data_IF_881236036070
#
_entry.id   IF_881236036070
#
_cell.length_a   1.000
_cell.length_b   1.000
_cell.length_c   1.000
_cell.angle_alpha   90.00
_cell.angle_beta   90.00
_cell.angle_gamma   90.00
#
_symmetry.space_group_name_H-M   'P 1'
#
loop_
_entity.id
_entity.type
_entity.pdbx_description
1 polymer ?
#
# COMPACT_ATOMS: atom_id res chain seq x y z
N UNK A 1 13.58 19.16 8.53
CA UNK A 1 13.87 17.42 9.37
C UNK A 1 13.51 16.19 8.30
N UNK A 2 14.22 15.27 8.00
CA UNK A 2 14.18 14.34 7.01
C UNK A 2 13.80 13.27 8.24
N UNK A 3 12.70 12.55 8.19
CA UNK A 3 12.72 11.05 8.53
C UNK A 3 12.58 10.60 7.96
N UNK A 4 13.29 9.31 7.91
CA UNK A 4 13.11 7.85 7.45
C UNK A 4 11.92 6.82 7.46
N UNK A 5 11.74 6.95 8.50
CA UNK A 5 10.32 5.76 8.87
C UNK A 5 8.85 6.54 8.52
N UNK A 6 7.82 6.06 7.73
CA UNK A 6 6.36 6.55 7.76
C UNK A 6 6.05 6.93 8.64
N UNK A 7 6.28 5.82 9.96
CA UNK A 7 5.33 5.51 10.80
C UNK A 7 5.87 6.98 11.90
N UNK A 8 6.95 7.45 11.63
CA UNK A 8 7.34 8.32 12.68
C UNK A 8 6.70 9.81 11.68
N UNK A 9 6.92 10.01 10.75
CA UNK A 9 6.39 11.42 10.05
C UNK A 9 4.66 11.23 10.87
N UNK A 10 3.55 9.93 10.18
CA UNK A 10 2.78 10.10 10.74
C UNK A 10 2.45 10.32 12.07
N UNK A 11 3.05 9.50 13.31
CA UNK A 11 3.06 10.19 14.61
C UNK A 11 3.08 11.11 14.83
N UNK A 12 3.92 12.53 14.21
CA UNK A 12 4.10 13.77 14.49
C UNK A 12 3.15 14.24 13.90
N UNK A 13 2.08 13.73 12.67
CA UNK A 13 1.20 14.34 12.70
C UNK A 13 -0.06 14.15 13.17
N UNK A 14 -0.46 12.74 13.88
CA UNK A 14 -0.99 12.63 15.05
C UNK A 14 -1.07 13.25 16.18
N UNK A 15 0.02 14.04 16.04
CA UNK A 15 0.65 14.88 17.52
C UNK A 15 0.47 16.30 17.10
N UNK A 16 -0.44 16.54 16.11
CA UNK A 16 -0.92 17.84 15.54
C UNK A 16 0.27 18.66 15.04
N UNK A 17 1.64 17.82 14.50
CA UNK A 17 2.57 18.79 13.85
C UNK A 17 2.11 18.58 12.38
N UNK A 18 1.64 19.18 11.78
CA UNK A 18 1.09 19.54 10.41
C UNK A 18 0.41 18.37 9.93
N UNK A 19 0.48 17.90 8.76
CA UNK A 19 0.38 17.56 7.47
C UNK A 19 1.22 16.49 6.54
N UNK A 20 0.77 15.16 6.04
CA UNK A 20 1.65 14.68 5.43
C UNK A 20 0.68 14.33 4.10
N UNK A 21 1.41 13.71 2.75
CA UNK A 21 1.23 12.94 1.84
C UNK A 21 1.53 11.63 2.15
N UNK A 22 0.87 10.59 2.19
CA UNK A 22 1.06 9.72 2.89
C UNK A 22 0.56 8.53 1.47
N UNK A 23 1.09 7.43 0.83
CA UNK A 23 0.11 6.22 0.17
C UNK A 23 -0.63 5.16 1.12
N UNK A 24 -1.76 4.50 0.86
CA UNK A 24 -2.09 3.87 1.45
C UNK A 24 -1.54 2.64 2.17
N UNK A 25 -0.43 1.94 1.36
CA UNK A 25 0.69 1.55 2.21
C UNK A 25 1.35 2.15 3.57
N UNK A 26 1.66 3.10 3.39
CA UNK A 26 2.15 3.78 4.91
C UNK A 26 1.40 3.79 5.78
N UNK A 27 -0.06 4.11 5.63
CA UNK A 27 -1.15 4.32 6.68
C UNK A 27 -1.28 2.83 7.18
N UNK A 28 -0.86 2.11 6.27
CA UNK A 28 -1.17 0.53 6.87
C UNK A 28 0.05 0.06 7.22
N UNK A 29 0.97 0.33 7.37
CA UNK A 29 2.04 -0.05 7.88
C UNK A 29 2.28 0.62 8.84
N UNK A 30 1.76 1.81 9.33
CA UNK A 30 2.34 2.53 10.54
C UNK A 30 1.41 2.28 11.39
N UNK A 31 0.24 1.13 11.32
CA UNK A 31 -1.10 1.25 12.33
C UNK A 31 -1.38 2.19 12.60
N UNK A 32 -2.10 3.20 11.79
CA UNK A 32 -2.59 4.54 11.94
C UNK A 32 -3.49 4.33 12.21
N UNK A 33 -4.65 3.31 12.25
CA UNK A 33 -5.99 3.19 13.00
C UNK A 33 -5.52 3.29 14.56
N UNK A 34 -4.62 3.22 14.86
CA UNK A 34 -4.34 3.53 16.57
C UNK A 34 -4.07 5.21 16.30
N UNK A 35 -4.05 5.63 15.68
CA UNK A 35 -3.10 6.73 15.87
C UNK A 35 -5.02 8.21 15.59
N UNK A 36 -4.61 9.36 16.09
CA UNK A 36 -5.58 10.40 15.94
C UNK A 36 -5.32 10.73 14.56
N UNK A 37 -5.65 9.91 13.45
CA UNK A 37 -5.22 10.71 12.23
C UNK A 37 -6.65 10.63 11.24
N UNK A 38 -7.23 11.28 10.17
CA UNK A 38 -7.91 11.75 9.55
C UNK A 38 -7.28 11.70 8.18
N UNK A 39 -7.14 10.64 7.64
CA UNK A 39 -6.96 10.76 6.18
C UNK A 39 -8.01 11.23 4.61
N UNK A 40 -7.47 11.92 3.85
CA UNK A 40 -8.28 12.76 2.61
C UNK A 40 -7.69 12.36 1.62
N UNK A 41 -9.01 11.95 0.12
CA UNK A 41 -8.48 12.00 -1.15
C UNK A 41 -7.52 13.25 -1.37
N UNK A 42 -6.85 12.44 -2.17
CA UNK A 42 -5.79 13.84 -2.93
C UNK A 42 -6.75 14.41 -4.08
N UNK A 43 -7.12 15.77 -4.62
CA UNK A 43 -7.96 15.90 -5.67
C UNK A 43 -7.50 15.97 -6.93
N UNK A 44 -5.96 15.74 -7.09
CA UNK A 44 -5.01 16.21 -8.43
C UNK A 44 -5.70 14.60 -8.80
N UNK A 45 -5.01 14.00 -10.00
CA UNK A 45 -4.57 13.04 -10.70
C UNK A 45 -4.19 11.89 -10.21
N UNK A 46 -5.01 10.89 -10.39
CA UNK A 46 -4.67 9.96 -9.59
C UNK A 46 -2.96 9.15 -9.66
N UNK A 47 -2.42 9.45 -8.78
CA UNK A 47 -0.61 8.97 -8.93
C UNK A 47 -1.10 7.51 -8.25
N UNK A 48 -0.27 6.91 -8.95
CA UNK A 48 -0.14 5.61 -8.44
C UNK A 48 1.11 4.82 -8.64
N UNK A 49 1.11 4.12 -6.95
CA UNK A 49 2.36 3.29 -7.03
C UNK A 49 2.35 1.86 -7.66
N UNK A 50 3.21 1.48 -8.41
CA UNK A 50 3.18 0.14 -8.20
C UNK A 50 3.98 -0.67 -7.78
N UNK A 51 3.44 -2.09 -7.40
CA UNK A 51 4.22 -3.02 -6.70
C UNK A 51 4.61 -4.32 -8.03
N UNK A 52 5.90 -4.39 -7.36
CA UNK A 52 6.20 -5.43 -8.42
C UNK A 52 6.73 -6.63 -8.04
N UNK A 53 6.74 -7.75 -8.57
CA UNK A 53 7.57 -8.96 -7.64
C UNK A 53 8.74 -9.41 -8.80
N UNK A 54 9.75 -9.26 -8.35
CA UNK A 54 10.97 -9.47 -9.27
C UNK A 54 11.87 -10.78 -8.84
N UNK A 55 12.22 -11.48 -9.85
CA UNK A 55 12.73 -12.74 -9.35
C UNK A 55 13.81 -12.72 -10.45
N UNK A 56 14.76 -13.37 -10.58
CA UNK A 56 15.60 -14.28 -11.71
C UNK A 56 15.58 -15.03 -12.38
N UNK A 57 15.61 -14.76 -13.65
CA UNK A 57 15.31 -15.91 -15.07
C UNK A 57 15.82 -17.21 -14.82
N UNK A 58 15.46 -18.36 -14.47
CA UNK A 58 16.10 -19.80 -14.05
C UNK A 58 16.18 -19.94 -13.07
N UNK A 59 15.82 -18.98 -12.26
CA UNK A 59 16.20 -19.27 -10.71
C UNK A 59 15.10 -19.59 -9.98
N UNK A 60 14.73 -20.31 -9.52
CA UNK A 60 13.47 -21.05 -8.37
C UNK A 60 12.27 -21.11 -8.98
N UNK A 61 12.57 -21.31 -10.34
CA UNK A 61 11.30 -21.28 -11.45
C UNK A 61 10.20 -22.20 -11.27
N UNK A 62 10.44 -23.61 -10.60
CA UNK A 62 8.89 -24.21 -10.13
C UNK A 62 8.61 -23.75 -8.97
N UNK A 63 9.23 -23.06 -8.24
CA UNK A 63 8.26 -22.04 -6.71
C UNK A 63 7.89 -20.85 -7.07
N UNK A 64 8.77 -20.10 -8.28
CA UNK A 64 7.97 -18.30 -8.33
C UNK A 64 6.52 -18.64 -8.72
N UNK A 65 6.02 -19.96 -9.46
CA UNK A 65 4.62 -20.18 -9.68
C UNK A 65 3.77 -19.47 -8.38
N UNK A 66 4.07 -20.57 -7.53
CA UNK A 66 2.81 -20.37 -5.63
C UNK A 66 3.36 -19.04 -5.22
N UNK A 67 4.76 -18.56 -5.35
CA UNK A 67 5.03 -17.23 -4.83
C UNK A 67 4.14 -16.30 -5.07
N UNK A 68 3.82 -16.17 -6.76
CA UNK A 68 2.94 -15.15 -7.40
C UNK A 68 1.87 -14.76 -7.43
N UNK A 69 1.13 -16.73 -7.10
CA UNK A 69 -0.18 -16.97 -6.95
C UNK A 69 -0.59 -16.55 -5.22
N UNK A 70 0.45 -17.02 -4.57
CA UNK A 70 0.07 -16.34 -2.98
C UNK A 70 0.44 -15.25 -2.61
N UNK A 71 1.07 -14.56 -3.04
CA UNK A 71 1.43 -12.97 -3.19
C UNK A 71 0.18 -12.05 -3.88
N UNK A 72 -0.77 -12.59 -4.89
CA UNK A 72 -2.02 -11.97 -5.39
C UNK A 72 -2.61 -12.14 -4.23
N UNK A 73 -3.31 -13.97 -3.70
CA UNK A 73 -4.24 -13.94 -3.01
C UNK A 73 -3.64 -13.14 -1.59
N UNK A 74 -2.85 -13.00 -1.28
CA UNK A 74 -2.16 -12.24 0.02
C UNK A 74 -2.79 -10.58 -0.80
N UNK A 75 -2.17 -10.01 -1.76
CA UNK A 75 -2.85 -8.86 -1.87
C UNK A 75 -4.37 -8.88 -2.06
N UNK A 76 -5.17 -9.28 -2.48
CA UNK A 76 -6.57 -9.35 -2.98
C UNK A 76 -7.46 -9.57 -1.56
N UNK A 77 -6.97 -10.16 -0.68
CA UNK A 77 -7.72 -11.19 0.42
C UNK A 77 -7.21 -10.64 1.69
N UNK A 78 -6.03 -9.81 2.00
CA UNK A 78 -5.37 -9.08 3.18
C UNK A 78 -5.57 -7.82 2.92
N UNK A 79 -4.87 -7.23 2.04
CA UNK A 79 -3.90 -6.12 2.30
C UNK A 79 -5.17 -5.03 1.53
N UNK A 80 -5.96 -5.39 0.06
CA UNK A 80 -7.07 -4.40 -0.02
C UNK A 80 -7.87 -4.24 0.81
N UNK A 81 -8.59 -5.20 1.13
CA UNK A 81 -9.43 -4.76 2.68
C UNK A 81 -8.98 -4.02 3.56
N UNK A 82 -7.96 -4.07 4.24
CA UNK A 82 -7.15 -3.60 4.91
C UNK A 82 -7.42 -2.08 4.56
N UNK A 83 -7.01 -1.39 3.28
CA UNK A 83 -6.64 -0.54 2.80
C UNK A 83 -7.56 0.33 3.18
N UNK A 84 -8.69 -0.59 2.29
CA UNK A 84 -10.60 0.06 2.31
C UNK A 84 -10.98 0.44 3.51
N UNK A 85 -10.23 0.23 4.58
CA UNK A 85 -10.88 0.51 6.15
C UNK A 85 -10.15 1.94 6.28
N UNK A 86 -9.22 2.15 5.99
CA UNK A 86 -8.19 3.74 5.74
C UNK A 86 -8.61 4.53 4.79
N UNK A 87 -8.98 4.05 4.12
CA UNK A 87 -9.15 4.53 2.41
C UNK A 87 -10.27 4.35 1.73
N UNK A 88 -11.72 4.77 2.42
CA UNK A 88 -13.01 4.07 1.49
C UNK A 88 -13.47 4.68 0.60
N UNK A 89 -12.98 6.02 0.61
CA UNK A 89 -12.93 6.90 -0.85
C UNK A 89 -12.26 5.99 -2.32
N UNK A 90 -11.12 5.31 -1.92
CA UNK A 90 -10.22 4.58 -2.74
C UNK A 90 -11.18 2.72 -3.49
N UNK A 91 -11.15 3.03 -4.56
CA UNK A 91 -11.58 1.32 -5.12
C UNK A 91 -10.55 0.79 -5.75
N UNK A 92 -9.77 0.37 -4.98
CA UNK A 92 -8.62 -0.69 -5.42
C UNK A 92 -8.98 -1.90 -5.98
N UNK A 93 -10.44 -2.45 -5.83
CA UNK A 93 -10.85 -3.83 -6.32
C UNK A 93 -10.52 -3.41 -8.01
N UNK A 94 -10.98 -2.63 -8.56
CA UNK A 94 -11.52 -1.96 -9.89
C UNK A 94 -10.42 -1.77 -10.23
N UNK A 95 -8.76 -1.52 -9.92
CA UNK A 95 -7.83 -1.23 -10.65
C UNK A 95 -6.86 -2.03 -10.34
N UNK A 96 -7.01 -3.81 -10.09
CA UNK A 96 -6.03 -4.57 -10.03
C UNK A 96 -5.80 -5.10 -11.70
N UNK A 97 -4.81 -4.91 -12.31
CA UNK A 97 -4.50 -5.83 -13.65
C UNK A 97 -4.68 -7.17 -13.90
N UNK A 98 -5.22 -7.51 -15.14
CA UNK A 98 -5.57 -8.66 -15.62
C UNK A 98 -3.90 -9.18 -16.07
N UNK A 99 -3.97 -10.27 -15.43
CA UNK A 99 -2.09 -10.81 -15.45
C UNK A 99 -1.62 -10.29 -16.44
N UNK A 100 -1.17 -9.14 -16.26
CA UNK A 100 0.46 -9.22 -17.36
C UNK A 100 1.55 -9.74 -16.55
N UNK A 101 2.17 -10.05 -17.42
CA UNK A 101 3.78 -11.05 -16.95
C UNK A 101 4.96 -9.80 -17.95
N UNK A 102 5.55 -9.20 -17.41
CA UNK A 102 6.61 -8.50 -17.61
C UNK A 102 8.03 -9.40 -17.30
#
# INVERSE_FOLDING_TARGET
MEFDASEAVLRMVSNGLGWAIATPMCLLHAHSSTMDLAALPLSTQTTRRRIYLVYRRNELTPIMSDVIDVSRQVIATVIIPRIADVTPWVDLAADLPASSVV
#
